data_IF_398891982007
#
_entry.id   IF_398891982007
#
_cell.length_a   1.000
_cell.length_b   1.000
_cell.length_c   1.000
_cell.angle_alpha   90.00
_cell.angle_beta   90.00
_cell.angle_gamma   90.00
#
_symmetry.space_group_name_H-M   'P 1'
#
loop_
_entity.id
_entity.type
_entity.pdbx_description
1 polymer ?
#
# COMPACT_ATOMS: atom_id res chain seq x y z
N UNK A 1 7.97 6.32 -8.65
CA UNK A 1 8.33 6.34 -7.38
C UNK A 1 9.65 7.43 -7.22
N UNK A 2 9.60 8.07 -6.62
CA UNK A 2 10.97 8.47 -6.43
C UNK A 2 11.09 8.98 -5.30
N UNK A 3 12.83 8.10 -5.10
CA UNK A 3 13.36 8.17 -3.84
C UNK A 3 14.45 9.75 -3.31
N UNK A 4 13.37 10.42 -2.60
CA UNK A 4 14.45 11.41 -2.24
C UNK A 4 15.28 11.60 -0.89
N UNK A 5 16.53 12.15 -1.01
CA UNK A 5 17.04 12.43 0.39
C UNK A 5 16.69 13.61 1.20
N UNK A 6 17.31 13.88 2.50
CA UNK A 6 16.75 14.85 3.09
C UNK A 6 16.99 16.23 2.37
N UNK A 7 17.58 16.13 1.64
CA UNK A 7 17.62 17.95 1.06
C UNK A 7 16.47 17.78 -0.41
N UNK A 8 15.95 17.07 -0.70
CA UNK A 8 15.49 17.03 -1.57
C UNK A 8 15.81 16.49 -2.73
N UNK A 9 17.10 16.02 -3.05
CA UNK A 9 17.92 15.70 -4.25
C UNK A 9 17.30 14.41 -4.49
N UNK A 10 16.86 13.99 -5.87
CA UNK A 10 16.35 12.66 -6.59
C UNK A 10 17.22 11.59 -6.33
N UNK A 11 17.05 10.77 -5.14
CA UNK A 11 18.21 9.52 -5.01
C UNK A 11 18.64 8.51 -5.88
N UNK A 12 16.89 8.22 -6.12
CA UNK A 12 17.23 7.03 -7.59
C UNK A 12 15.25 7.20 -7.64
N UNK A 13 15.05 6.76 -8.62
CA UNK A 13 13.75 6.49 -9.89
C UNK A 13 13.63 5.69 -9.72
N UNK A 14 12.64 4.67 -8.55
CA UNK A 14 12.36 3.33 -8.61
C UNK A 14 11.15 3.44 -9.74
N UNK A 15 11.19 2.59 -10.77
CA UNK A 15 9.81 1.85 -11.76
C UNK A 15 8.87 0.97 -11.02
N UNK A 16 7.71 1.99 -11.53
CA UNK A 16 6.49 1.59 -11.24
C UNK A 16 6.27 0.51 -12.43
N UNK A 17 5.01 -0.26 -12.36
CA UNK A 17 4.83 -0.81 -13.06
C UNK A 17 3.62 0.08 -14.01
N UNK A 18 3.43 0.70 -15.31
CA UNK A 18 2.39 1.76 -15.17
C UNK A 18 0.96 1.14 -15.74
N UNK A 19 1.24 -0.64 -15.69
CA UNK A 19 -0.31 -1.30 -15.84
C UNK A 19 -0.74 -1.80 -14.45
N UNK A 20 -0.18 -1.55 -13.45
CA UNK A 20 -0.78 -1.97 -12.22
C UNK A 20 -0.89 -0.61 -11.55
N UNK A 21 -2.40 -0.95 -10.76
CA UNK A 21 -2.70 0.23 -10.18
C UNK A 21 -3.77 -0.10 -8.50
N UNK A 22 -4.23 0.25 -7.81
CA UNK A 22 -4.88 0.18 -6.61
C UNK A 22 -6.31 1.02 -6.97
N UNK A 23 -7.45 -0.04 -8.02
CA UNK A 23 -8.43 0.12 -7.55
C UNK A 23 -9.12 1.22 -6.60
N UNK A 24 -9.97 1.94 -7.08
CA UNK A 24 -10.51 2.43 -5.82
C UNK A 24 -9.72 3.15 -4.85
N UNK A 25 -8.14 3.10 -4.88
CA UNK A 25 -7.48 4.07 -3.85
C UNK A 25 -8.03 5.81 -4.43
N UNK A 26 -7.76 6.16 -3.25
CA UNK A 26 -8.13 8.14 -3.01
C UNK A 26 -6.82 8.47 -4.11
N UNK A 27 -7.02 9.78 -4.95
CA UNK A 27 -6.50 10.11 -5.92
C UNK A 27 -4.81 10.74 -5.12
N UNK A 28 -4.27 11.57 -5.74
CA UNK A 28 -3.29 12.35 -5.24
C UNK A 28 -1.69 11.67 -4.76
N UNK A 29 -0.88 12.47 -4.68
CA UNK A 29 0.50 12.25 -4.39
C UNK A 29 0.69 12.56 -2.49
N UNK A 30 1.65 11.35 -2.26
CA UNK A 30 1.62 11.52 -1.15
C UNK A 30 3.28 11.28 -0.87
N UNK A 31 3.68 11.93 0.15
CA UNK A 31 5.27 12.37 0.36
C UNK A 31 5.77 11.89 1.76
N UNK A 32 6.56 11.66 2.21
CA UNK A 32 7.29 10.94 4.05
C UNK A 32 8.11 10.33 4.08
N UNK A 33 8.80 10.14 5.11
CA UNK A 33 9.37 8.62 5.19
C UNK A 33 8.77 7.53 5.51
N UNK A 34 9.41 6.59 4.81
CA UNK A 34 8.78 5.31 4.56
C UNK A 34 9.21 4.28 6.18
N UNK A 35 8.08 3.69 6.71
CA UNK A 35 7.82 2.50 7.65
C UNK A 35 7.52 1.47 6.95
N UNK A 36 8.20 0.26 7.20
CA UNK A 36 7.55 -0.97 7.35
C UNK A 36 6.64 -1.80 8.48
N UNK A 37 5.08 -1.57 7.83
CA UNK A 37 4.30 -2.01 8.62
C UNK A 37 4.09 -3.51 8.28
N UNK A 38 4.51 -4.44 7.58
CA UNK A 38 4.65 -5.56 7.87
C UNK A 38 2.95 -5.96 7.22
N UNK A 39 1.83 -6.85 7.74
CA UNK A 39 0.88 -7.12 7.41
C UNK A 39 -0.07 -5.72 7.80
N UNK A 40 0.08 -4.59 7.93
CA UNK A 40 -1.01 -3.92 8.66
C UNK A 40 -1.99 -4.19 9.55
N UNK A 41 -1.89 -5.09 10.07
CA UNK A 41 -2.74 -5.70 10.96
C UNK A 41 -2.53 -4.67 12.56
N UNK A 42 -4.09 -5.16 13.18
CA UNK A 42 -3.91 -4.67 14.43
C UNK A 42 -2.45 -4.90 15.18
N UNK A 43 -1.88 -6.02 15.48
CA UNK A 43 -1.14 -6.24 15.98
C UNK A 43 0.35 -5.75 15.53
N UNK A 44 0.75 -6.04 14.11
CA UNK A 44 1.98 -4.90 14.18
C UNK A 44 1.90 -3.65 14.13
N UNK A 45 0.89 -2.83 13.91
CA UNK A 45 0.83 -1.73 14.47
C UNK A 45 1.36 -1.29 15.52
N UNK A 46 0.55 -1.92 16.43
CA UNK A 46 0.58 -2.26 18.13
C UNK A 46 2.34 -2.41 18.26
N UNK A 47 3.08 -3.56 17.45
CA UNK A 47 4.64 -3.84 17.64
C UNK A 47 5.26 -2.77 17.02
N UNK A 48 4.99 -1.71 16.10
CA UNK A 48 5.18 -0.44 15.35
C UNK A 48 5.54 0.05 16.76
N UNK A 49 4.69 0.78 17.46
CA UNK A 49 3.91 1.81 18.27
C UNK A 49 5.43 1.37 19.40
N UNK A 50 5.07 -0.04 19.91
CA UNK A 50 6.38 -0.44 20.92
C UNK A 50 7.72 -0.52 21.01
N UNK A 51 8.10 -0.25 19.88
CA UNK A 51 9.26 0.14 19.01
C UNK A 51 9.82 1.64 18.89
N UNK A 52 8.84 2.44 19.30
CA UNK A 52 8.84 3.88 19.06
C UNK A 52 8.84 3.93 17.95
N UNK A 53 8.30 3.51 16.54
CA UNK A 53 8.14 4.00 15.35
C UNK A 53 6.64 4.74 14.89
N UNK A 54 6.61 5.39 14.73
CA UNK A 54 5.20 6.25 14.21
C UNK A 54 5.32 6.22 12.57
N UNK A 55 3.86 5.65 12.17
CA UNK A 55 3.29 5.71 10.88
C UNK A 55 2.63 7.26 10.60
N UNK A 56 2.84 8.06 11.68
CA UNK A 56 2.07 9.41 11.83
C UNK A 56 2.93 10.24 10.54
N UNK A 57 2.30 10.50 9.32
CA UNK A 57 3.07 11.40 8.64
C UNK A 57 4.21 10.64 7.53
N UNK A 58 4.50 9.40 7.44
CA UNK A 58 4.77 8.32 6.52
C UNK A 58 4.43 8.08 5.55
N UNK A 59 5.17 7.11 4.95
CA UNK A 59 4.73 6.02 3.89
C UNK A 59 4.35 4.96 4.55
N UNK A 60 3.68 4.39 4.64
CA UNK A 60 3.84 2.64 4.82
C UNK A 60 3.84 1.77 3.63
N UNK A 61 4.63 0.48 4.07
CA UNK A 61 5.05 -0.42 3.04
C UNK A 61 4.55 -1.75 3.67
N UNK A 62 3.72 -2.48 3.32
CA UNK A 62 2.85 -3.26 3.61
C UNK A 62 2.67 -4.60 2.83
N UNK A 63 3.00 -5.76 3.38
CA UNK A 63 2.29 -7.03 2.25
C UNK A 63 1.33 -7.23 1.97
N UNK A 64 0.94 -8.01 1.09
CA UNK A 64 -0.40 -7.93 0.25
C UNK A 64 -0.97 -9.58 1.07
N UNK A 65 -0.26 -10.39 1.43
CA UNK A 65 -0.74 -11.24 2.05
C UNK A 65 -1.34 -11.15 3.57
N UNK A 66 -2.64 -12.45 4.08
CA UNK A 66 -3.20 -12.13 5.07
C UNK A 66 -3.87 -11.06 5.39
N UNK A 67 -5.20 -10.61 4.87
CA UNK A 67 -6.27 -9.96 4.92
C UNK A 67 -6.49 -9.02 3.83
N UNK A 68 -7.40 -8.09 3.48
CA UNK A 68 -7.65 -7.60 2.12
C UNK A 68 -7.16 -6.22 2.21
N UNK A 69 -6.85 -5.66 1.04
CA UNK A 69 -5.99 -4.46 0.38
C UNK A 69 -6.99 -3.37 1.19
N UNK A 70 -7.96 -3.28 0.72
CA UNK A 70 -9.01 -1.89 1.80
C UNK A 70 -8.74 -1.77 3.14
N UNK A 71 -8.67 -3.47 4.21
CA UNK A 71 -8.59 -3.32 5.60
C UNK A 71 -7.15 -2.61 5.69
N UNK A 72 -6.21 -3.18 4.87
CA UNK A 72 -4.80 -2.82 5.40
C UNK A 72 -4.71 -1.01 4.71
N UNK A 73 -5.13 -0.12 3.93
CA UNK A 73 -4.72 0.46 3.91
C UNK A 73 -6.05 1.82 5.05
N UNK A 74 -6.89 1.29 4.98
CA UNK A 74 -8.01 1.87 6.57
C UNK A 74 -7.36 1.66 7.89
N UNK A 75 -6.39 0.77 8.22
CA UNK A 75 -5.62 0.52 9.45
C UNK A 75 -4.54 1.62 9.05
N UNK A 76 -4.07 1.74 7.93
CA UNK A 76 -2.57 2.39 7.92
C UNK A 76 -3.02 3.92 8.18
N UNK A 77 -4.45 4.49 7.13
CA UNK A 77 -4.89 5.60 7.52
C UNK A 77 -4.87 5.90 8.96
N UNK A 78 -5.80 5.15 9.64
CA UNK A 78 -5.92 5.06 11.23
C UNK A 78 -4.89 5.24 12.04
N UNK A 79 -3.57 4.84 11.50
CA UNK A 79 -2.54 5.05 12.11
C UNK A 79 -1.72 6.63 11.82
N UNK A 80 -2.39 6.92 11.02
CA UNK A 80 -1.85 8.46 10.58
C UNK A 80 -0.80 8.21 9.52
N UNK A 81 -0.57 7.44 8.83
CA UNK A 81 0.37 7.08 7.54
C UNK A 81 -0.53 8.11 6.25
N UNK A 82 0.26 8.32 5.36
CA UNK A 82 -0.43 9.44 4.44
C UNK A 82 -0.19 8.90 3.04
N UNK A 83 0.22 7.63 3.36
CA UNK A 83 -0.16 6.59 2.12
C UNK A 83 0.69 5.37 1.91
N UNK A 84 0.67 4.60 1.44
CA UNK A 84 0.09 2.96 1.24
C UNK A 84 1.02 2.68 -0.09
N UNK A 85 2.21 1.84 0.45
CA UNK A 85 2.98 0.76 -0.62
C UNK A 85 2.12 -0.76 -0.36
N UNK A 86 1.83 -1.49 -1.59
CA UNK A 86 1.37 -2.59 -1.59
C UNK A 86 2.41 -3.57 -1.75
N UNK A 87 2.98 -4.86 -1.49
CA UNK A 87 3.51 -5.50 -2.67
C UNK A 87 3.05 -6.92 -2.23
N UNK A 88 3.57 -7.99 -3.41
CA UNK A 88 3.10 -9.35 -3.50
C UNK A 88 4.35 -10.17 -3.06
N UNK A 89 4.56 -9.98 -1.61
CA UNK A 89 5.11 -10.83 -0.65
C UNK A 89 6.04 -12.17 -1.34
N UNK A 90 6.77 -13.01 -1.91
CA UNK A 90 7.12 -14.29 -2.54
C UNK A 90 6.77 -15.26 -1.55
N UNK A 91 6.97 -15.04 -0.32
CA UNK A 91 6.64 -16.25 0.74
C UNK A 91 5.04 -15.99 0.81
N UNK A 92 4.13 -15.20 0.64
CA UNK A 92 3.00 -15.53 0.44
C UNK A 92 1.67 -15.76 -0.88
N UNK A 93 3.25 -16.14 -1.88
CA UNK A 93 2.64 -15.42 -3.51
C UNK A 93 3.18 -16.82 -3.60
N UNK A 94 4.20 -17.58 -2.89
CA UNK A 94 4.24 -19.24 -3.36
C UNK A 94 3.08 -20.34 -3.20
N UNK A 95 2.74 -20.84 -3.58
CA UNK A 95 1.68 -21.49 -3.59
C UNK A 95 1.72 -23.08 -2.53
N UNK A 96 0.84 -23.70 -1.89
CA UNK A 96 1.12 -25.13 -1.29
C UNK A 96 2.10 -25.48 -2.15
N UNK A 97 3.36 -26.05 -1.63
CA UNK A 97 4.67 -27.26 -1.52
C UNK A 97 5.43 -26.29 -2.63
N UNK A 98 5.48 -24.84 -2.42
CA UNK A 98 6.47 -23.81 -3.31
C UNK A 98 6.56 -23.69 -4.52
N UNK A 99 5.57 -24.09 -5.28
CA UNK A 99 5.15 -23.69 -6.58
C UNK A 99 5.47 -22.07 -7.24
N UNK A 100 5.62 -22.15 -8.38
CA UNK A 100 6.24 -20.78 -9.19
C UNK A 100 5.49 -19.81 -8.94
N UNK A 101 5.45 -19.02 -7.63
CA UNK A 101 5.05 -17.70 -7.07
C UNK A 101 5.45 -16.39 -8.27
N UNK A 102 4.62 -15.84 -7.96
CA UNK A 102 4.93 -14.32 -8.89
C UNK A 102 6.45 -14.05 -8.88
N UNK A 103 6.81 -13.52 -10.27
CA UNK A 103 7.73 -13.18 -10.76
C UNK A 103 8.19 -11.93 -9.65
N UNK A 104 9.38 -11.94 -8.58
CA UNK A 104 10.18 -10.72 -7.93
C UNK A 104 9.65 -9.27 -8.76
N UNK A 105 9.28 -9.54 -10.23
CA UNK A 105 9.55 -7.75 -10.60
C UNK A 105 7.93 -7.44 -11.16
N UNK A 106 7.25 -8.35 -10.63
CA UNK A 106 5.97 -8.29 -10.79
C UNK A 106 4.94 -7.30 -9.67
N UNK A 107 4.54 -6.48 -10.22
CA UNK A 107 3.34 -5.54 -9.46
C UNK A 107 1.93 -6.59 -9.40
N UNK A 108 0.96 -6.29 -9.06
CA UNK A 108 -0.44 -6.90 -8.72
C UNK A 108 -1.40 -5.67 -8.38
N UNK A 109 -2.25 -5.50 -9.70
CA UNK A 109 -3.23 -4.72 -9.75
C UNK A 109 -4.35 -5.31 -8.59
N UNK A 110 -4.40 -4.37 -7.08
CA UNK A 110 -5.79 -4.59 -6.23
C UNK A 110 -6.72 -4.04 -6.13
N UNK A 111 -7.85 -4.36 -5.42
CA UNK A 111 -8.88 -3.78 -5.05
C UNK A 111 -9.21 -3.13 -3.63
N UNK A 112 -9.00 -1.96 -3.48
CA UNK A 112 -9.39 -1.26 -2.25
C UNK A 112 -10.54 -0.67 -2.21
N UNK A 113 -11.21 -1.42 -2.07
CA UNK A 113 -12.61 -1.15 -1.41
C UNK A 113 -13.40 -2.12 -0.67
N UNK A 114 -13.74 -1.74 0.53
CA UNK A 114 -14.35 -2.65 1.75
C UNK A 114 -15.79 -2.65 0.95
N UNK A 115 -16.35 -3.83 0.94
CA UNK A 115 -17.65 -3.92 0.74
C UNK A 115 -18.04 -4.81 -0.93
N UNK A 116 -19.43 -5.76 -0.91
CA UNK A 116 -19.91 -5.92 -2.02
C UNK A 116 -21.05 -5.41 -2.90
N UNK A 117 -20.55 -5.11 -4.45
CA UNK A 117 -21.51 -4.53 -5.12
C UNK A 117 -20.83 -3.14 -5.38
N UNK A 118 -21.45 -2.30 -6.05
CA UNK A 118 -21.35 -1.22 -6.09
C UNK A 118 -21.10 -0.01 -5.12
N UNK A 119 -20.21 0.45 -4.55
CA UNK A 119 -20.24 0.91 -3.60
C UNK A 119 -21.47 2.10 -3.20
N UNK A 120 -21.56 2.66 -4.23
CA UNK A 120 -23.04 3.55 -3.85
C UNK A 120 -24.60 2.90 -3.95
N UNK A 121 -24.64 1.74 -4.11
CA UNK A 121 -25.70 0.86 -4.26
C UNK A 121 -26.04 -0.34 -3.60
N UNK A 122 -25.10 -0.65 -2.25
CA UNK A 122 -25.12 -1.67 -1.51
C UNK A 122 -26.64 -2.12 -1.67
N UNK A 123 -26.77 -3.65 -1.95
CA UNK A 123 -27.63 -4.36 -1.94
C UNK A 123 -28.71 -3.70 -2.77
N UNK A 124 -28.50 -2.98 -3.79
CA UNK A 124 -29.66 -3.05 -4.39
C UNK A 124 -29.17 -3.03 -6.11
N UNK A 125 -29.44 -2.88 -7.23
CA UNK A 125 -29.15 -3.06 -8.67
C UNK A 125 -29.02 -1.05 -9.20
N UNK A 126 -27.63 -0.95 -9.45
CA UNK A 126 -27.51 0.45 -9.90
C UNK A 126 -28.48 0.49 -11.26
N UNK A 127 -29.45 2.03 -10.93
CA UNK A 127 -30.01 2.27 -12.33
C UNK A 127 -29.69 3.43 -12.82
N UNK A 128 -28.64 4.41 -12.33
CA UNK A 128 -29.10 5.78 -12.97
C UNK A 128 -27.47 5.96 -13.30
N UNK A 129 -26.67 4.69 -13.27
CA UNK A 129 -25.29 5.32 -13.37
C UNK A 129 -24.13 6.23 -13.01
N UNK A 130 -25.39 6.95 -11.77
CA UNK A 130 -24.48 8.24 -11.58
C UNK A 130 -24.24 7.84 -9.96
N UNK A 131 -22.67 8.09 -9.67
CA UNK A 131 -22.36 8.38 -8.14
C UNK A 131 -22.77 9.60 -7.81
N UNK A 132 -23.16 9.85 -6.42
CA UNK A 132 -23.25 11.00 -5.51
C UNK A 132 -21.83 11.65 -5.48
N UNK A 133 -22.06 12.46 -5.42
CA UNK A 133 -20.94 13.50 -5.00
C UNK A 133 -20.53 13.76 -3.56
N UNK A 134 -19.30 13.14 -3.24
CA UNK A 134 -19.11 12.72 -2.13
C UNK A 134 -17.65 11.66 -2.00
N UNK A 135 -17.13 11.52 -0.76
CA UNK A 135 -16.46 10.15 -0.16
C UNK A 135 -16.85 9.19 -1.02
N UNK A 136 -16.06 7.77 -1.65
CA UNK A 136 -16.77 6.32 -1.81
C UNK A 136 -16.97 5.88 -0.41
N UNK A 137 -18.19 5.17 -0.28
CA UNK A 137 -18.15 4.53 1.29
C UNK A 137 -17.56 3.22 1.09
N UNK A 138 -16.56 3.01 2.35
CA UNK A 138 -15.56 1.89 2.60
C UNK A 138 -14.43 1.99 1.44
N UNK A 139 -13.85 3.02 0.88
CA UNK A 139 -12.78 3.27 0.29
C UNK A 139 -11.90 4.19 1.26
N UNK A 140 -10.83 3.96 1.31
CA UNK A 140 -9.56 4.56 2.11
C UNK A 140 -8.93 6.06 2.06
N UNK A 141 -8.62 7.27 2.76
CA UNK A 141 -8.84 8.12 2.58
C UNK A 141 -7.14 8.91 1.81
N UNK A 142 -6.45 7.73 1.65
CA UNK A 142 -5.06 7.83 1.72
C UNK A 142 -4.96 7.40 0.68
N UNK A 143 -3.56 7.66 -0.78
CA UNK A 143 -3.20 7.12 -1.78
C UNK A 143 -2.52 5.66 -1.59
N UNK A 144 -2.93 4.59 -2.54
CA UNK A 144 -2.07 3.62 -2.19
C UNK A 144 -1.66 3.02 -3.32
N UNK A 145 -0.48 2.63 -3.77
CA UNK A 145 -0.19 2.09 -4.92
C UNK A 145 0.69 0.47 -5.23
N UNK A 146 0.66 -0.70 -5.60
CA UNK A 146 1.07 -1.91 -5.51
C UNK A 146 2.48 -1.05 -6.38
N UNK A 147 3.63 -1.62 -6.07
CA UNK A 147 4.91 -2.02 -5.88
C UNK A 147 5.32 -3.39 -6.42
N UNK A 148 6.40 -3.77 -7.13
CA UNK A 148 7.06 -5.55 -7.30
C UNK A 148 7.51 -5.71 -6.41
N UNK A 149 7.81 -6.89 -5.77
CA UNK A 149 8.84 -7.07 -4.17
C UNK A 149 10.14 -6.95 -4.79
N UNK A 150 10.29 -6.76 -5.72
CA UNK A 150 12.26 -6.51 -5.91
C UNK A 150 11.67 -4.18 -5.68
N UNK A 151 10.97 -4.00 -6.09
CA UNK A 151 11.04 -2.58 -5.49
C UNK A 151 11.22 -2.51 -3.95
N UNK A 152 9.73 -3.06 -3.16
CA UNK A 152 9.90 -3.12 -2.11
C UNK A 152 11.23 -3.52 -0.97
N UNK A 153 11.85 -4.58 -1.59
CA UNK A 153 13.25 -5.02 -1.07
C UNK A 153 14.58 -4.21 -1.49
N UNK A 154 14.32 -3.08 -2.99
CA UNK A 154 15.07 -2.19 -2.64
C UNK A 154 15.10 -1.08 -1.51
N UNK A 155 13.35 -0.59 -1.16
CA UNK A 155 13.44 0.62 -0.52
C UNK A 155 13.63 -0.21 1.09
N UNK A 156 13.02 -1.49 1.80
CA UNK A 156 13.37 -1.80 2.62
C UNK A 156 15.16 -1.88 3.19
N UNK A 157 15.69 -2.26 1.97
CA UNK A 157 17.47 -1.79 1.90
C UNK A 157 17.71 -0.49 2.99
N UNK A 158 17.30 0.79 1.72
CA UNK A 158 17.30 1.83 1.78
C UNK A 158 17.11 2.25 3.78
N UNK A 159 15.88 1.79 3.97
CA UNK A 159 15.60 1.93 5.38
C UNK A 159 16.44 1.51 6.25
N UNK A 160 17.66 0.70 6.26
CA UNK A 160 18.76 -0.25 6.77
C UNK A 160 20.02 0.41 6.78
N UNK A 161 20.55 0.87 5.92
CA UNK A 161 22.08 1.63 5.61
C UNK A 161 21.41 3.06 5.80
N UNK A 162 22.34 3.95 6.25
CA UNK A 162 22.32 5.31 6.76
C UNK A 162 22.90 5.81 5.37
N UNK A 163 22.05 7.07 5.35
CA UNK A 163 22.40 8.05 3.81
C UNK A 163 23.84 7.95 3.28
N UNK A 164 24.38 6.94 2.45
CA UNK A 164 25.73 7.31 2.07
C UNK A 164 26.08 8.91 2.00
N UNK A 165 26.68 9.53 2.66
CA UNK A 165 27.35 10.24 2.41
C UNK A 165 28.54 10.55 1.46
#
# INVERSE_FOLDING_TARGET
LRWVGPGGEELERLRLDPDAFCAWSAPGNATGGLVYGHYGRPQDLAQLRARGVSAQGHLMLLRLGRGTPAQKVAAAAGAGAVGVLLYPDPQDMAGPGGGPGLRGDTAVTVHVHDGAGDPFSRGFPSFTGHAPPGPVPGVPPIPAHPISANTAMKLLRYGQDPPKS
#
